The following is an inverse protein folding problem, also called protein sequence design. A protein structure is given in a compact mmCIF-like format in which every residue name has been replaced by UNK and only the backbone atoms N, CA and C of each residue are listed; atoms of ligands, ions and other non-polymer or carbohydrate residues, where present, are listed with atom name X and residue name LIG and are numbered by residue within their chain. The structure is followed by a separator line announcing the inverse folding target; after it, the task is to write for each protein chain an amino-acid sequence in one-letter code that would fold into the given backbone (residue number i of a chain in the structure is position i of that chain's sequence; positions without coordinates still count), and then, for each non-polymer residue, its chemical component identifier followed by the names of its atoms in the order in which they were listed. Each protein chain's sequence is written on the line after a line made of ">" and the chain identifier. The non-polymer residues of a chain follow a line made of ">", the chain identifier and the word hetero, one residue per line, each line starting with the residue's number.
data_IF_516303516767
#
_entry.id   IF_516303516767
#
_cell.length_a   1.000
_cell.length_b   1.000
_cell.length_c   1.000
_cell.angle_alpha   90.00
_cell.angle_beta   90.00
_cell.angle_gamma   90.00
#
_symmetry.space_group_name_H-M   'P 1'
#
loop_
_entity.id
_entity.type
_entity.pdbx_description
1 polymer ?
#
# COMPACT_ATOMS: atom_id res chain seq x y z
N UNK A 1 -17.70 3.77 19.41
CA UNK A 1 -16.59 3.57 18.77
C UNK A 1 -16.31 2.72 18.36
N UNK A 2 -15.95 1.80 17.64
CA UNK A 2 -15.82 0.18 17.32
C UNK A 2 -13.90 0.76 17.00
N UNK A 3 -13.19 -0.55 17.73
CA UNK A 3 -11.72 -0.67 17.54
C UNK A 3 -11.32 -1.67 16.51
N UNK A 4 -10.89 -1.30 15.10
CA UNK A 4 -10.84 -2.48 14.08
C UNK A 4 -8.83 -3.14 15.23
N UNK A 5 -9.19 -4.46 14.96
CA UNK A 5 -8.18 -5.24 15.56
C UNK A 5 -7.65 -6.16 13.87
N UNK A 6 -6.15 -5.81 14.05
CA UNK A 6 -5.91 -6.51 12.79
C UNK A 6 -4.61 -7.93 13.14
N UNK A 7 -4.58 -9.12 12.42
CA UNK A 7 -3.74 -10.09 12.98
C UNK A 7 -2.88 -10.25 11.69
N UNK A 8 -1.72 -10.88 11.68
CA UNK A 8 -1.38 -11.62 10.65
C UNK A 8 -0.72 -12.73 10.49
N UNK A 9 -0.52 -13.70 9.93
CA UNK A 9 -0.01 -15.53 9.91
C UNK A 9 0.55 -15.27 8.61
N UNK A 10 1.56 -16.18 9.02
CA UNK A 10 2.08 -17.20 8.06
C UNK A 10 0.90 -18.37 7.13
N UNK A 11 0.90 -18.23 6.19
CA UNK A 11 0.66 -19.33 4.93
C UNK A 11 0.87 -20.40 5.02
N UNK A 12 0.40 -21.41 5.08
CA UNK A 12 0.92 -22.97 4.63
C UNK A 12 1.31 -23.61 3.56
N UNK A 13 -0.01 -23.36 2.57
CA UNK A 13 0.26 -23.75 1.46
C UNK A 13 -0.56 -22.59 0.40
N UNK A 14 -0.80 -22.62 -1.15
CA UNK A 14 -1.28 -22.24 -1.86
C UNK A 14 -3.01 -21.62 -1.62
N UNK A 15 -3.52 -22.76 -1.36
CA UNK A 15 -5.07 -23.04 -1.04
C UNK A 15 -5.56 -21.80 -0.97
N UNK A 16 -5.00 -20.84 -0.75
CA UNK A 16 -6.31 -19.56 -0.06
C UNK A 16 -5.99 -18.66 -0.93
N UNK A 17 -5.45 -19.16 -2.25
CA UNK A 17 -5.57 -18.12 -3.48
C UNK A 17 -7.21 -18.44 -4.17
N UNK A 18 -7.83 -19.82 -3.79
CA UNK A 18 -8.73 -20.29 -4.59
C UNK A 18 -9.94 -19.45 -3.91
N UNK A 19 -9.93 -18.83 -2.97
CA UNK A 19 -10.79 -18.32 -1.89
C UNK A 19 -11.51 -17.19 -2.33
N UNK A 20 -10.86 -16.38 -3.26
CA UNK A 20 -11.18 -15.10 -3.30
C UNK A 20 -10.83 -14.95 -5.06
N UNK A 21 -11.05 -13.87 -5.60
CA UNK A 21 -10.48 -13.06 -6.68
C UNK A 21 -9.15 -12.37 -6.06
N UNK A 22 -8.26 -12.52 -6.51
CA UNK A 22 -7.44 -12.01 -6.67
C UNK A 22 -7.15 -10.62 -7.16
N UNK A 23 -6.62 -9.55 -7.02
CA UNK A 23 -6.01 -8.00 -7.95
C UNK A 23 -4.25 -8.19 -7.80
N UNK A 24 -4.30 -7.59 -8.65
CA UNK A 24 -2.51 -7.65 -8.79
C UNK A 24 -1.83 -6.07 -7.84
N UNK A 25 -1.55 -6.53 -6.85
CA UNK A 25 -0.56 -5.17 -5.95
C UNK A 25 0.69 -5.15 -6.82
N UNK A 26 1.37 -3.95 -7.03
CA UNK A 26 2.12 -3.59 -7.34
C UNK A 26 2.87 -2.45 -7.05
N UNK A 27 4.07 -2.25 -5.87
CA UNK A 27 4.42 -1.27 -5.46
C UNK A 27 5.53 -0.32 -5.29
N UNK A 28 5.92 0.40 -5.76
CA UNK A 28 7.68 0.73 -5.64
C UNK A 28 7.29 2.10 -4.36
N UNK A 29 8.97 2.01 -3.79
CA UNK A 29 9.10 3.00 -2.90
C UNK A 29 10.00 4.02 -3.22
N UNK A 30 9.67 5.32 -3.34
CA UNK A 30 11.08 6.41 -3.56
C UNK A 30 12.01 7.03 -2.73
N UNK A 31 13.03 6.37 -2.50
CA UNK A 31 14.19 7.32 -1.55
C UNK A 31 14.42 8.65 -1.22
N UNK A 32 14.27 9.07 -0.12
CA UNK A 32 14.17 10.21 0.48
C UNK A 32 15.03 10.21 1.17
N UNK A 33 15.75 11.52 1.45
CA UNK A 33 16.64 11.88 2.60
C UNK A 33 16.39 11.84 3.92
N UNK A 34 15.11 12.00 4.29
CA UNK A 34 14.83 12.48 5.75
C UNK A 34 13.32 11.69 6.36
N UNK A 35 13.62 10.16 5.86
CA UNK A 35 12.88 8.97 6.54
C UNK A 35 11.14 9.29 6.67
N UNK A 36 10.55 10.44 5.33
CA UNK A 36 9.77 10.24 4.96
C UNK A 36 9.47 8.66 4.26
N UNK A 37 8.50 8.63 3.99
CA UNK A 37 8.03 7.31 3.20
C UNK A 37 7.54 7.75 1.78
N UNK A 38 7.54 7.46 0.53
CA UNK A 38 7.21 7.70 -0.33
C UNK A 38 6.92 6.49 -0.94
N UNK A 39 5.59 6.02 -1.33
CA UNK A 39 5.45 5.01 -2.04
C UNK A 39 4.08 5.12 -3.22
N UNK A 40 4.30 4.67 -4.10
CA UNK A 40 3.56 4.35 -5.27
C UNK A 40 3.36 3.02 -5.11
N UNK A 41 1.54 2.62 -5.24
CA UNK A 41 1.15 1.55 -5.08
C UNK A 41 -0.11 1.38 -6.55
N UNK A 42 -0.46 0.70 -7.43
CA UNK A 42 -1.17 0.12 -8.31
C UNK A 42 -1.70 -1.27 -7.88
N UNK A 43 -3.28 -0.93 -7.74
CA UNK A 43 -3.77 -2.24 -7.51
C UNK A 43 -4.90 -2.44 -8.72
N UNK A 44 -4.95 -3.00 -9.32
CA UNK A 44 -5.49 -3.39 -10.40
C UNK A 44 -5.03 -2.01 -11.66
N UNK A 45 -6.63 -1.29 -11.65
CA UNK A 45 -6.48 -0.14 -12.90
C UNK A 45 -6.38 0.83 -11.84
N UNK A 46 -6.25 0.79 -10.41
CA UNK A 46 -5.91 2.42 -9.35
C UNK A 46 -4.84 2.78 -9.32
N UNK A 47 -4.18 3.74 -8.83
CA UNK A 47 -2.99 4.03 -8.31
C UNK A 47 -3.30 5.31 -7.02
N UNK A 48 -1.91 4.73 -6.33
CA UNK A 48 -2.07 5.46 -4.63
C UNK A 48 -1.31 5.84 -4.60
N UNK A 49 -0.65 7.02 -4.29
CA UNK A 49 0.47 7.76 -3.91
C UNK A 49 0.27 8.14 -2.18
N UNK A 50 0.92 7.66 -1.37
CA UNK A 50 0.89 7.29 -0.08
C UNK A 50 2.37 8.02 -0.12
N UNK A 51 2.26 9.49 0.91
CA UNK A 51 3.27 10.25 1.74
C UNK A 51 3.03 10.18 3.11
N UNK A 52 4.01 9.30 3.58
CA UNK A 52 4.48 9.54 5.38
C UNK A 52 5.25 10.16 5.59
N UNK A 53 4.81 11.13 7.14
CA UNK A 53 5.82 12.15 7.14
C UNK A 53 6.79 11.30 8.31
N UNK A 54 8.26 12.16 8.30
CA UNK A 54 9.18 11.49 9.41
C UNK A 54 8.47 11.40 11.14
N UNK A 55 8.33 9.89 11.57
CA UNK A 55 8.30 9.75 13.25
C UNK A 55 8.39 10.42 14.14
N UNK A 56 7.34 11.20 14.58
CA UNK A 56 7.44 12.16 15.92
C UNK A 56 7.25 11.40 17.24
N UNK A 57 7.66 10.63 17.65
CA UNK A 57 7.46 9.70 18.92
C UNK A 57 6.34 8.94 18.04
N UNK A 58 5.67 8.71 18.50
CA UNK A 58 4.46 7.37 18.24
C UNK A 58 3.57 8.32 17.08
N UNK A 59 3.37 9.43 17.13
CA UNK A 59 3.12 9.97 15.84
C UNK A 59 3.47 10.63 14.16
N UNK A 60 2.97 10.38 13.39
CA UNK A 60 3.34 9.72 11.92
C UNK A 60 2.01 10.73 11.16
N UNK A 61 2.38 11.86 10.40
CA UNK A 61 1.36 12.49 9.39
C UNK A 61 1.56 11.56 8.54
N UNK A 62 0.35 10.59 8.02
CA UNK A 62 0.02 9.76 6.65
C UNK A 62 -0.97 10.53 5.71
N UNK A 63 -0.59 11.25 4.64
CA UNK A 63 -1.54 11.56 3.48
C UNK A 63 -1.37 10.47 2.55
N UNK A 64 -3.08 9.28 1.95
CA UNK A 64 -3.16 8.95 1.00
C UNK A 64 -3.75 9.65 -0.03
N UNK A 65 -3.50 9.68 -1.20
CA UNK A 65 -4.33 10.12 -2.59
C UNK A 65 -4.39 9.12 -3.40
N UNK A 66 -5.93 8.91 -3.51
CA UNK A 66 -6.35 8.11 -4.72
C UNK A 66 -6.21 8.80 -6.07
N UNK A 67 -5.45 8.40 -7.21
CA UNK A 67 -5.95 8.88 -8.57
C UNK A 67 -6.66 7.71 -9.21
N UNK A 68 -7.60 8.22 -9.42
CA UNK A 68 -8.54 7.66 -10.68
C UNK A 68 -7.66 7.91 -11.88
N UNK A 69 -7.46 6.45 -12.55
CA UNK A 69 -6.78 6.05 -13.88
C UNK A 69 -5.27 5.82 -13.77
N UNK A 70 -4.77 4.92 -13.65
CA UNK A 70 -3.46 4.40 -14.06
C UNK A 70 -3.75 4.05 -15.46
N UNK A 71 -3.09 4.66 -16.15
CA UNK A 71 -2.35 4.11 -17.49
C UNK A 71 -1.08 3.14 -17.36
N UNK A 72 -1.09 2.19 -17.82
CA UNK A 72 0.35 1.80 -17.89
C UNK A 72 1.09 2.21 -18.94
N UNK A 73 1.98 3.23 -18.91
CA UNK A 73 3.07 3.05 -19.68
C UNK A 73 3.47 1.63 -19.88
N UNK A 74 3.32 1.46 -21.44
CA UNK A 74 4.28 0.45 -22.28
C UNK A 74 5.67 0.82 -22.65
N UNK A 75 6.76 0.51 -21.86
CA UNK A 75 7.53 0.06 -22.74
C UNK A 75 7.88 -0.44 -23.87
#
# INVERSE_FOLDING_TARGET
>A
MAIGIERKFLVKDDRWRDLAQGYLYRQGYIATKDLTTVRVRTIGDQAYLTIKGKNAGMARLDLSMKFLQWKPIKF
#
